data_IF_011329737027
#
_entry.id   IF_011329737027
#
_cell.length_a   1.000
_cell.length_b   1.000
_cell.length_c   1.000
_cell.angle_alpha   90.00
_cell.angle_beta   90.00
_cell.angle_gamma   90.00
#
_symmetry.space_group_name_H-M   'P 1'
#
loop_
_entity.id
_entity.type
_entity.pdbx_description
1 polymer ?
#
# COMPACT_ATOMS: atom_id res chain seq x y z
N UNK A 1 -7.26 15.87 11.63
CA UNK A 1 -6.22 14.60 11.43
C UNK A 1 -6.87 13.42 11.59
N UNK A 2 -6.76 12.20 10.96
CA UNK A 2 -7.37 10.98 11.44
C UNK A 2 -6.28 10.64 12.79
N UNK A 3 -7.59 9.76 13.29
CA UNK A 3 -7.42 9.31 14.02
C UNK A 3 -7.11 7.61 14.15
N UNK A 4 -6.53 6.94 15.18
CA UNK A 4 -6.47 5.21 14.56
C UNK A 4 -6.07 4.95 12.99
N UNK A 5 -5.22 5.56 12.47
CA UNK A 5 -5.30 4.84 10.93
C UNK A 5 -4.57 3.28 11.20
N UNK A 6 -4.69 2.38 11.07
CA UNK A 6 -4.18 0.85 10.04
C UNK A 6 -3.86 0.88 9.32
N UNK A 7 -2.70 0.73 8.92
CA UNK A 7 -2.48 -0.29 7.56
C UNK A 7 -1.70 -1.26 7.76
N UNK A 8 -1.67 -2.40 7.17
CA UNK A 8 -0.92 -3.55 7.02
C UNK A 8 -0.16 -3.49 5.31
N UNK A 9 1.19 -3.43 5.81
CA UNK A 9 2.26 -3.40 4.10
C UNK A 9 3.08 -4.55 4.46
N UNK A 10 2.78 -5.18 3.09
CA UNK A 10 3.97 -6.26 3.05
C UNK A 10 4.94 -5.95 2.34
N UNK A 11 6.29 -6.49 2.81
CA UNK A 11 7.64 -6.36 2.95
C UNK A 11 8.36 -7.03 1.88
N UNK A 12 8.55 -6.87 0.73
CA UNK A 12 9.17 -7.27 -0.14
C UNK A 12 10.92 -7.18 0.01
N UNK A 13 11.93 -7.84 -1.12
CA UNK A 13 13.50 -7.93 -0.97
C UNK A 13 13.24 -6.77 -2.10
N UNK A 14 14.63 -5.42 -1.59
CA UNK A 14 14.37 -4.32 -2.67
C UNK A 14 15.02 -4.22 -4.02
N UNK A 15 15.11 -4.12 -4.71
CA UNK A 15 15.42 -4.38 -6.11
C UNK A 15 17.26 -3.96 -6.03
N UNK A 16 18.20 -4.93 -6.25
CA UNK A 16 19.25 -5.20 -6.07
C UNK A 16 19.98 -5.19 -4.86
N UNK A 17 19.29 -5.59 -3.83
CA UNK A 17 19.37 -5.58 -2.30
C UNK A 17 19.10 -7.81 -1.54
N UNK A 18 20.16 -7.62 -1.24
CA UNK A 18 19.65 -8.99 -0.34
C UNK A 18 18.66 -8.89 0.71
N UNK A 19 18.30 -10.01 1.08
CA UNK A 19 17.31 -10.52 2.74
C UNK A 19 17.44 -9.67 3.74
N UNK A 20 18.76 -10.08 4.01
CA UNK A 20 19.02 -9.42 4.94
C UNK A 20 19.45 -7.89 4.90
N UNK A 21 19.82 -7.20 3.83
CA UNK A 21 20.09 -5.54 3.67
C UNK A 21 18.17 -5.10 3.25
N UNK A 22 17.95 -5.90 3.19
CA UNK A 22 15.82 -5.39 3.29
C UNK A 22 15.07 -5.28 4.11
N UNK A 23 15.68 -6.42 5.10
CA UNK A 23 15.14 -6.24 6.40
C UNK A 23 15.70 -5.27 7.24
N UNK A 24 17.73 -5.51 7.31
CA UNK A 24 18.02 -3.92 7.86
C UNK A 24 17.59 -2.94 7.94
N UNK A 25 16.98 -2.45 7.06
CA UNK A 25 16.75 -1.07 5.82
C UNK A 25 16.07 -1.04 6.97
N UNK A 26 14.89 -1.88 6.96
CA UNK A 26 13.38 -1.48 7.71
C UNK A 26 13.29 -1.51 8.95
N UNK A 27 13.97 -2.55 9.59
CA UNK A 27 13.98 -2.70 11.30
C UNK A 27 15.05 -1.17 11.40
N UNK A 28 15.89 -1.19 10.97
CA UNK A 28 16.84 0.06 11.95
C UNK A 28 15.93 1.64 11.06
N UNK A 29 15.17 1.56 10.21
CA UNK A 29 14.37 2.71 10.60
C UNK A 29 13.02 3.10 11.56
N UNK A 30 12.81 1.67 11.73
CA UNK A 30 11.94 1.53 12.96
C UNK A 30 12.38 1.80 14.13
N UNK A 31 13.78 1.00 14.37
CA UNK A 31 14.13 1.08 16.05
C UNK A 31 15.15 2.56 16.21
N UNK A 32 14.96 3.31 14.85
CA UNK A 32 15.83 4.75 15.34
C UNK A 32 15.26 5.03 16.62
N UNK A 33 16.94 5.29 16.60
CA UNK A 33 16.98 5.43 18.51
C UNK A 33 16.23 7.07 18.52
N UNK A 34 17.01 8.44 17.79
CA UNK A 34 16.44 9.27 17.44
C UNK A 34 15.06 9.80 17.36
N UNK A 35 14.15 8.60 17.51
CA UNK A 35 12.85 8.14 17.28
C UNK A 35 12.08 7.87 18.08
N UNK A 36 12.33 6.69 19.42
CA UNK A 36 12.38 5.24 19.82
C UNK A 36 12.46 5.86 21.51
N UNK A 37 13.15 7.37 21.59
CA UNK A 37 13.90 7.79 22.68
C UNK A 37 14.65 6.99 23.26
N UNK A 38 16.04 7.16 22.57
CA UNK A 38 17.19 5.89 22.40
C UNK A 38 16.76 4.65 22.39
N UNK A 39 15.54 3.92 22.21
CA UNK A 39 15.52 2.49 22.10
C UNK A 39 14.64 2.25 23.23
N UNK A 40 14.02 2.94 23.96
CA UNK A 40 13.40 2.88 25.67
C UNK A 40 11.93 2.41 25.18
N UNK A 41 11.59 2.86 23.15
CA UNK A 41 10.18 2.41 23.13
C UNK A 41 10.25 1.57 21.90
N UNK A 42 11.46 0.58 22.32
CA UNK A 42 10.92 -0.87 21.30
C UNK A 42 11.27 -1.59 22.52
N UNK A 43 10.03 -2.62 21.95
CA UNK A 43 9.95 -3.94 22.56
C UNK A 43 9.87 -5.00 21.37
N UNK A 44 10.06 -6.36 22.32
CA UNK A 44 10.25 -6.97 20.96
C UNK A 44 9.39 -8.43 21.45
N UNK A 45 9.04 -9.76 21.04
CA UNK A 45 8.39 -10.68 21.06
C UNK A 45 9.62 -11.96 20.35
N UNK A 46 10.05 -12.68 21.10
CA UNK A 46 10.79 -14.26 20.45
C UNK A 46 11.68 -13.50 19.04
N UNK A 47 12.47 -12.53 19.75
CA UNK A 47 13.33 -11.92 18.90
C UNK A 47 14.13 -10.76 19.59
N UNK A 48 15.49 -10.60 19.39
CA UNK A 48 16.08 -9.27 19.71
C UNK A 48 15.53 -8.40 18.70
N UNK A 49 15.29 -7.30 19.51
CA UNK A 49 15.26 -6.13 18.11
C UNK A 49 17.33 -5.36 17.58
N UNK A 50 18.29 -5.96 18.33
CA UNK A 50 19.25 -5.34 17.75
C UNK A 50 19.61 -6.74 16.45
N UNK A 51 19.67 -7.83 16.68
CA UNK A 51 19.46 -8.97 15.43
C UNK A 51 18.46 -9.40 14.77
N UNK A 52 17.12 -8.63 15.05
CA UNK A 52 16.34 -9.33 14.32
C UNK A 52 16.19 -9.57 12.63
N UNK A 53 16.33 -8.67 12.04
CA UNK A 53 16.74 -8.62 10.81
C UNK A 53 17.55 -9.87 10.08
N UNK A 54 18.35 -10.72 11.40
CA UNK A 54 19.30 -11.55 10.58
C UNK A 54 18.60 -13.01 11.26
N UNK A 55 17.78 -12.58 12.49
CA UNK A 55 16.69 -13.37 12.66
C UNK A 55 15.59 -14.09 12.08
N UNK A 56 15.10 -13.22 11.29
CA UNK A 56 14.27 -13.30 10.26
C UNK A 56 14.78 -13.79 8.68
N UNK A 57 15.69 -13.61 8.53
CA UNK A 57 16.66 -13.90 7.39
C UNK A 57 16.88 -15.80 7.69
N UNK A 58 17.46 -15.85 8.93
CA UNK A 58 18.02 -17.45 9.19
C UNK A 58 16.26 -18.17 9.61
N UNK A 59 15.43 -17.44 9.79
CA UNK A 59 13.93 -18.09 9.65
C UNK A 59 13.10 -18.66 8.73
N UNK A 60 13.76 -17.36 7.40
CA UNK A 60 13.47 -17.50 6.31
C UNK A 60 14.44 -18.96 5.57
N UNK A 61 15.46 -19.16 5.87
CA UNK A 61 16.21 -19.79 5.50
C UNK A 61 16.02 -21.67 6.11
N UNK A 62 15.69 -21.66 6.99
CA UNK A 62 15.17 -22.63 7.82
C UNK A 62 13.89 -23.06 7.01
N UNK A 63 12.59 -22.16 6.68
CA UNK A 63 11.62 -22.28 5.87
C UNK A 63 11.85 -22.86 4.82
N UNK A 64 12.73 -22.04 3.63
CA UNK A 64 13.16 -23.10 2.56
C UNK A 64 13.42 -24.42 3.11
N UNK A 65 14.69 -24.42 3.98
CA UNK A 65 14.93 -26.34 3.79
C UNK A 65 14.19 -27.04 4.41
N UNK A 66 13.04 -26.80 5.37
CA UNK A 66 12.11 -27.52 5.87
C UNK A 66 11.02 -27.82 4.69
N UNK A 67 10.39 -27.02 3.88
CA UNK A 67 9.28 -26.90 2.95
C UNK A 67 9.70 -27.34 1.67
N UNK A 68 11.15 -26.94 1.07
CA UNK A 68 11.49 -27.05 0.09
C UNK A 68 10.84 -25.81 -1.07
N UNK A 69 10.36 -24.25 -0.32
CA UNK A 69 9.60 -23.27 -0.78
C UNK A 69 10.16 -22.25 -1.20
N UNK A 70 10.20 -21.88 -2.63
CA UNK A 70 10.83 -20.57 -3.04
C UNK A 70 9.75 -19.69 -3.32
N UNK A 71 9.60 -18.62 -3.72
CA UNK A 71 8.48 -17.19 -4.36
C UNK A 71 9.71 -16.50 -4.51
N UNK A 72 9.39 -16.09 -6.27
CA UNK A 72 10.28 -15.36 -6.69
C UNK A 72 9.63 -13.85 -6.36
N UNK A 73 8.22 -13.74 -5.76
CA UNK A 73 7.96 -12.14 -5.13
C UNK A 73 7.82 -12.11 -3.70
N UNK A 74 8.71 -12.74 -2.94
CA UNK A 74 8.05 -13.24 -1.60
C UNK A 74 8.13 -11.67 -0.38
N UNK A 75 7.55 -12.08 0.52
CA UNK A 75 7.65 -11.34 1.23
C UNK A 75 8.06 -11.67 2.40
N UNK A 76 8.98 -10.78 2.67
CA UNK A 76 10.60 -11.31 4.09
C UNK A 76 9.45 -10.71 5.27
N UNK A 77 8.90 -10.32 5.36
CA UNK A 77 8.16 -9.45 6.97
C UNK A 77 7.27 -8.85 6.63
N UNK A 78 6.45 -7.89 7.59
CA UNK A 78 5.22 -7.02 7.64
C UNK A 78 5.07 -6.06 8.73
N UNK A 79 4.87 -5.05 7.85
CA UNK A 79 4.37 -3.54 9.12
C UNK A 79 3.05 -3.50 9.05
N UNK A 80 2.66 -3.05 10.19
CA UNK A 80 1.51 -2.02 10.52
C UNK A 80 1.87 -0.72 10.82
N UNK A 81 1.23 0.10 10.70
CA UNK A 81 1.65 1.44 11.22
C UNK A 81 -0.15 1.19 12.16
N UNK A 82 0.33 2.13 13.30
CA UNK A 82 -0.88 2.48 14.28
C UNK A 82 -0.46 3.87 14.60
N UNK A 83 -1.13 4.74 14.39
CA UNK A 83 -1.20 6.21 14.60
C UNK A 83 -2.56 6.57 15.77
N UNK A 84 -2.21 7.68 16.54
CA UNK A 84 -3.08 7.68 17.75
C UNK A 84 -3.15 9.02 17.22
N UNK A 85 -3.82 10.42 17.93
CA UNK A 85 -4.64 11.80 17.96
C UNK A 85 -3.46 11.76 19.01
N UNK A 86 -2.91 13.29 18.55
CA UNK A 86 -1.90 13.99 19.39
C UNK A 86 -2.10 14.07 20.84
N UNK A 87 -2.01 14.16 21.72
CA UNK A 87 -1.95 14.75 23.05
C UNK A 87 -2.59 13.29 23.66
N UNK A 88 -3.72 12.45 23.59
CA UNK A 88 -4.32 11.19 23.56
C UNK A 88 -3.80 10.03 24.31
N UNK A 89 -2.56 9.87 23.97
CA UNK A 89 -1.67 9.01 24.45
C UNK A 89 -0.37 9.78 24.92
N UNK A 90 0.68 8.54 25.87
CA UNK A 90 1.68 8.71 25.94
C UNK A 90 2.36 7.96 25.05
N UNK A 91 3.68 7.85 24.75
CA UNK A 91 4.77 7.11 24.13
C UNK A 91 4.37 5.68 24.94
N UNK A 92 4.67 5.65 25.95
CA UNK A 92 4.83 4.25 27.18
C UNK A 92 3.69 3.55 26.83
N UNK A 93 2.16 4.62 26.77
CA UNK A 93 1.18 3.51 26.86
C UNK A 93 0.97 3.00 25.01
N UNK A 94 1.54 3.87 23.85
CA UNK A 94 1.30 3.57 22.49
C UNK A 94 1.84 2.12 22.33
N UNK A 95 3.22 1.93 22.74
CA UNK A 95 3.93 0.75 23.09
C UNK A 95 3.34 -0.38 23.58
N UNK A 96 3.16 -0.22 24.41
CA UNK A 96 2.10 -0.67 25.29
C UNK A 96 0.61 -1.50 24.21
N UNK A 97 -0.05 -0.72 23.81
CA UNK A 97 -1.06 -0.43 22.74
C UNK A 97 -0.49 -1.44 21.42
N UNK A 98 0.41 -1.40 21.27
CA UNK A 98 0.90 -1.62 19.58
C UNK A 98 1.43 -3.13 20.11
N UNK A 99 2.19 -3.56 21.18
CA UNK A 99 2.45 -4.74 21.74
C UNK A 99 1.15 -5.73 21.96
N UNK A 100 0.48 -5.65 22.61
CA UNK A 100 -0.72 -5.88 22.79
C UNK A 100 -1.96 -6.08 21.24
N UNK A 101 -1.71 -5.10 20.33
CA UNK A 101 -2.26 -5.48 19.45
C UNK A 101 -1.58 -6.78 18.52
N UNK A 102 -0.03 -6.50 18.31
CA UNK A 102 0.67 -7.54 17.70
C UNK A 102 0.06 -9.17 18.07
N UNK A 103 0.18 -9.42 19.44
CA UNK A 103 -0.05 -10.45 20.49
C UNK A 103 -1.47 -10.85 20.45
N UNK A 104 -2.34 -10.49 19.89
CA UNK A 104 -3.67 -10.54 20.01
C UNK A 104 -3.95 -11.15 17.83
N UNK A 105 -3.33 -10.26 17.04
CA UNK A 105 -3.37 -10.26 15.92
C UNK A 105 -2.44 -11.47 15.33
N UNK A 106 -1.37 -11.72 15.78
CA UNK A 106 -0.59 -12.84 15.68
C UNK A 106 -0.81 -14.15 16.37
N UNK A 107 -1.48 -14.10 17.63
CA UNK A 107 -1.00 -14.96 18.40
C UNK A 107 -0.67 -15.82 18.86
N UNK A 108 0.92 -15.21 19.45
CA UNK A 108 2.07 -15.65 19.16
C UNK A 108 2.77 -16.71 18.19
N UNK A 109 2.63 -16.70 17.15
CA UNK A 109 3.02 -17.69 16.47
C UNK A 109 4.46 -17.10 15.29
N UNK A 110 4.37 -15.50 15.39
CA UNK A 110 5.37 -14.87 15.09
C UNK A 110 6.29 -14.25 15.51
N UNK A 111 7.49 -13.98 15.41
CA UNK A 111 8.35 -13.04 15.91
C UNK A 111 8.19 -11.57 15.75
N UNK A 112 7.76 -10.66 16.35
CA UNK A 112 7.56 -9.33 16.22
C UNK A 112 8.17 -8.17 17.17
N UNK A 113 8.05 -6.84 16.45
CA UNK A 113 8.84 -5.75 16.66
C UNK A 113 7.98 -4.45 17.04
N UNK A 114 7.73 -4.15 17.93
CA UNK A 114 7.06 -2.38 18.19
C UNK A 114 8.14 -1.57 18.50
N UNK A 115 8.01 -0.14 17.60
CA UNK A 115 9.08 0.62 17.57
C UNK A 115 7.88 1.69 17.49
N UNK A 116 7.79 2.93 18.79
CA UNK A 116 6.94 3.66 18.54
C UNK A 116 7.88 4.96 18.41
N UNK A 117 7.66 5.48 17.65
CA UNK A 117 7.83 7.20 17.15
C UNK A 117 7.09 8.13 17.84
N UNK A 118 7.93 8.86 18.66
CA UNK A 118 7.68 10.40 19.28
C UNK A 118 8.07 11.67 18.76
N UNK A 119 8.71 11.03 17.73
CA UNK A 119 9.79 12.46 17.11
C UNK A 119 8.91 13.70 16.61
N UNK A 120 7.54 13.33 16.14
CA UNK A 120 6.81 14.13 15.50
C UNK A 120 5.64 14.58 15.93
N UNK A 121 4.24 15.42 16.21
CA UNK A 121 3.16 15.56 17.23
C UNK A 121 2.39 14.77 17.40
N UNK A 122 2.27 13.46 16.27
CA UNK A 122 1.99 12.25 16.80
C UNK A 122 2.50 11.47 17.26
N UNK A 123 2.14 10.47 17.80
CA UNK A 123 2.59 9.16 18.07
C UNK A 123 1.81 8.20 16.96
N UNK A 124 2.95 7.36 16.88
CA UNK A 124 2.67 6.20 15.99
C UNK A 124 3.54 5.32 16.59
N UNK A 125 3.18 3.51 16.17
CA UNK A 125 3.73 2.78 16.57
C UNK A 125 4.14 1.97 14.86
N UNK A 126 5.39 1.47 14.99
CA UNK A 126 5.70 0.54 13.70
C UNK A 126 5.86 -0.87 14.22
N UNK A 127 4.85 -1.54 14.05
CA UNK A 127 4.49 -3.33 14.17
C UNK A 127 5.29 -3.99 13.02
N UNK A 128 6.25 -4.84 13.12
CA UNK A 128 7.02 -5.42 12.05
C UNK A 128 7.07 -6.91 13.07
N UNK A 129 6.73 -7.72 12.16
CA UNK A 129 6.51 -8.85 12.03
C UNK A 129 7.30 -9.71 11.24
N UNK A 130 8.17 -11.04 11.05
CA UNK A 130 8.73 -11.94 10.25
C UNK A 130 7.46 -12.34 9.68
N UNK A 131 7.97 -12.58 8.63
CA UNK A 131 6.50 -13.49 7.25
C UNK A 131 6.37 -14.96 8.15
N UNK A 132 7.69 -15.57 8.56
CA UNK A 132 7.49 -17.41 8.99
C UNK A 132 7.21 -17.02 10.30
N UNK A 133 6.81 -18.43 10.31
CA UNK A 133 6.10 -18.86 11.88
C UNK A 133 7.13 -19.12 12.65
N UNK A 134 7.06 -18.83 14.31
CA UNK A 134 8.34 -19.26 14.89
C UNK A 134 8.50 -20.85 14.28
N UNK A 135 7.97 -21.87 14.44
CA UNK A 135 8.19 -23.27 14.36
C UNK A 135 8.77 -23.58 12.37
N UNK A 136 9.13 -22.53 11.79
CA UNK A 136 9.50 -22.51 10.37
C UNK A 136 8.98 -23.25 9.10
N UNK A 137 7.66 -23.48 9.68
CA UNK A 137 6.84 -24.22 8.58
C UNK A 137 5.94 -23.56 8.15
N UNK A 138 5.62 -22.49 8.23
CA UNK A 138 4.37 -21.42 8.00
C UNK A 138 4.52 -20.17 7.72
N UNK A 139 4.19 -19.53 6.82
CA UNK A 139 4.15 -18.12 6.78
C UNK A 139 3.28 -17.30 6.45
N UNK A 140 3.04 -16.21 7.55
CA UNK A 140 1.85 -15.37 7.37
C UNK A 140 1.14 -15.03 5.96
N UNK A 141 -0.21 -15.35 6.27
CA UNK A 141 -0.49 -14.92 4.50
C UNK A 141 -1.47 -13.71 4.78
N UNK A 142 -1.18 -12.76 4.24
CA UNK A 142 -2.05 -11.60 4.08
C UNK A 142 -3.45 -12.34 3.57
N UNK A 143 -4.88 -12.31 4.02
CA UNK A 143 -6.17 -12.65 3.40
C UNK A 143 -7.39 -11.66 3.06
N UNK A 144 -7.64 -12.33 2.43
CA UNK A 144 -9.23 -10.88 1.90
C UNK A 144 -9.83 -10.05 3.52
N UNK A 145 -9.77 -8.89 3.47
CA UNK A 145 -10.55 -8.34 4.54
C UNK A 145 -9.12 -8.33 5.38
N UNK A 146 -7.59 -8.71 5.19
CA UNK A 146 -7.17 -8.47 6.38
C UNK A 146 -6.65 -6.66 7.07
N UNK A 147 -6.66 -5.72 5.58
CA UNK A 147 -6.46 -4.38 6.45
C UNK A 147 -8.13 -3.67 7.27
N UNK A 148 -9.28 -4.42 6.78
CA UNK A 148 -10.53 -4.31 7.75
C UNK A 148 -10.00 -4.83 9.10
N UNK A 149 -9.98 -6.40 9.20
CA UNK A 149 -9.65 -7.02 9.93
C UNK A 149 -8.70 -6.50 11.14
N UNK A 150 -7.32 -5.71 10.80
CA UNK A 150 -6.68 -5.02 11.33
C UNK A 150 -6.60 -3.60 11.82
N UNK A 151 -7.88 -3.30 11.06
CA UNK A 151 -8.30 -1.92 11.19
C UNK A 151 -9.38 -1.72 12.39
N UNK A 152 -10.08 -2.97 12.34
CA UNK A 152 -11.29 -2.92 13.79
C UNK A 152 -10.66 -3.52 14.75
N UNK A 153 -9.64 -4.51 15.12
CA UNK A 153 -8.93 -4.94 16.04
C UNK A 153 -7.99 -3.68 17.01
N UNK A 154 -7.37 -2.83 16.33
CA UNK A 154 -6.99 -1.52 16.29
C UNK A 154 -8.06 -0.88 17.13
N UNK A 155 -9.45 -0.23 16.38
CA UNK A 155 -10.45 0.13 17.34
C UNK A 155 -10.84 -0.11 18.37
N UNK A 156 -10.97 -1.90 18.68
CA UNK A 156 -11.15 -2.28 19.38
C UNK A 156 -10.23 -2.26 20.38
N UNK A 157 -9.33 -2.41 20.95
CA UNK A 157 -8.06 -2.29 21.47
C UNK A 157 -8.03 -0.69 22.03
N UNK A 158 -8.15 0.27 20.82
CA UNK A 158 -7.98 1.72 21.41
C UNK A 158 -9.20 2.49 22.18
N UNK A 159 -10.34 1.75 22.18
CA UNK A 159 -11.92 1.64 22.88
C UNK A 159 -11.39 0.77 23.99
N UNK A 160 -10.89 -0.20 24.06
CA UNK A 160 -10.99 -0.67 25.62
C UNK A 160 -9.63 0.32 26.27
N UNK A 161 -8.69 0.83 25.95
CA UNK A 161 -8.23 2.09 26.51
C UNK A 161 -8.56 3.11 26.91
N UNK A 162 -10.12 3.71 26.03
CA UNK A 162 -10.40 4.82 26.13
C UNK A 162 -10.00 5.82 24.98
N UNK A 163 -9.36 5.20 24.41
CA UNK A 163 -8.68 6.18 23.50
C UNK A 163 -10.04 6.18 22.15
N UNK A 164 -9.70 7.58 21.92
CA UNK A 164 -11.14 8.16 20.11
C UNK A 164 -10.13 7.11 18.71
N UNK A 165 -11.24 6.49 18.15
CA UNK A 165 -10.90 5.92 17.08
C UNK A 165 -12.51 6.97 15.71
N UNK A 166 -11.78 6.70 14.52
CA UNK A 166 -12.60 6.87 13.83
C UNK A 166 -13.61 6.89 13.08
N UNK A 167 -14.89 7.25 13.49
CA UNK A 167 -16.07 6.58 13.77
C UNK A 167 -16.73 6.98 12.13
N UNK A 168 -16.41 7.54 11.35
CA UNK A 168 -16.23 7.50 9.93
C UNK A 168 -15.43 7.18 8.82
N UNK A 169 -14.37 6.84 8.78
CA UNK A 169 -13.29 6.22 7.87
C UNK A 169 -13.65 6.72 6.53
N UNK A 170 -13.23 7.89 5.71
CA UNK A 170 -13.40 8.17 4.51
C UNK A 170 -12.76 7.11 4.18
N UNK A 171 -13.21 6.30 2.69
CA UNK A 171 -12.75 5.08 1.88
C UNK A 171 -11.34 5.97 0.53
N UNK A 172 -11.62 7.44 0.95
CA UNK A 172 -10.80 8.05 -0.20
C UNK A 172 -10.17 8.96 0.95
N UNK A 173 -9.26 8.56 1.48
CA UNK A 173 -7.73 8.64 2.16
C UNK A 173 -6.72 9.75 1.13
N UNK A 174 -6.69 10.84 1.11
CA UNK A 174 -6.06 11.91 0.40
C UNK A 174 -4.69 11.33 0.20
N UNK A 175 -4.14 11.04 -1.18
CA UNK A 175 -2.75 10.48 -0.72
C UNK A 175 -1.75 11.30 -0.56
N UNK A 176 -0.69 10.55 0.47
CA UNK A 176 0.29 12.14 0.89
C UNK A 176 0.44 13.29 0.08
N UNK A 177 0.83 13.05 -1.52
CA UNK A 177 0.73 14.23 -2.60
C UNK A 177 -0.93 14.81 -2.22
N UNK A 178 -2.10 14.34 -1.77
CA UNK A 178 -2.94 15.38 -1.90
C UNK A 178 -3.24 16.17 -0.81
N UNK A 179 -2.73 15.59 0.26
CA UNK A 179 -2.84 15.90 1.69
C UNK A 179 -1.65 17.27 1.75
N UNK A 180 -0.26 16.66 0.97
CA UNK A 180 0.45 18.40 1.01
C UNK A 180 -0.20 19.32 0.07
N UNK A 181 -1.48 19.17 -0.72
CA UNK A 181 -2.35 20.31 -1.23
C UNK A 181 -1.72 20.80 -2.17
N UNK A 182 -2.05 22.57 -2.21
CA UNK A 182 -1.30 23.25 -2.97
C UNK A 182 0.55 23.73 -2.60
N UNK A 183 0.89 22.88 -1.48
CA UNK A 183 2.27 22.73 -1.36
C UNK A 183 3.29 22.01 -2.11
N UNK A 184 2.58 20.50 -2.60
CA UNK A 184 3.06 19.67 -3.33
C UNK A 184 3.54 19.82 -4.97
N UNK A 185 5.23 20.31 -5.02
CA UNK A 185 5.38 20.52 -5.92
C UNK A 185 4.62 19.15 -7.38
N UNK A 186 4.26 20.02 -8.00
CA UNK A 186 3.64 18.92 -9.34
C UNK A 186 4.99 17.98 -10.16
N UNK A 187 4.72 16.98 -10.43
CA UNK A 187 5.67 16.42 -10.59
C UNK A 187 5.68 16.36 -12.15
N UNK A 188 7.02 15.88 -12.49
CA UNK A 188 6.72 16.21 -14.37
C UNK A 188 5.82 15.60 -15.05
N UNK A 189 5.00 14.52 -14.45
CA UNK A 189 3.82 14.37 -15.34
C UNK A 189 2.67 15.33 -15.45
N UNK A 190 2.66 15.48 -13.87
CA UNK A 190 1.20 16.32 -13.73
C UNK A 190 1.57 17.65 -14.52
N UNK A 191 2.83 18.40 -14.66
CA UNK A 191 2.78 19.77 -15.69
C UNK A 191 2.78 19.59 -17.25
N UNK A 192 3.31 18.16 -17.42
CA UNK A 192 2.81 17.97 -18.62
C UNK A 192 1.49 17.70 -19.17
N UNK A 193 0.70 16.84 -18.56
CA UNK A 193 -0.59 17.09 -18.38
C UNK A 193 -1.40 18.31 -18.60
N UNK A 194 -1.10 19.30 -17.50
CA UNK A 194 -1.19 20.81 -17.39
C UNK A 194 -1.03 21.61 -18.72
N UNK A 195 0.09 21.05 -19.21
CA UNK A 195 0.56 21.84 -20.10
C UNK A 195 -0.19 21.55 -21.44
N UNK A 196 -0.11 20.02 -21.56
CA UNK A 196 -1.39 19.83 -22.89
C UNK A 196 -2.41 20.29 -23.02
N UNK A 197 -3.36 20.14 -21.58
CA UNK A 197 -4.37 20.82 -20.95
C UNK A 197 -4.94 22.13 -21.98
N UNK A 198 -3.53 22.99 -21.13
CA UNK A 198 -3.52 25.02 -21.96
C UNK A 198 -3.34 24.69 -23.67
N UNK A 199 -2.44 23.85 -23.98
CA UNK A 199 -2.55 24.03 -25.33
C UNK A 199 -3.98 23.39 -26.14
N UNK A 200 -4.53 22.65 -25.66
CA UNK A 200 -6.37 21.53 -26.08
C UNK A 200 -7.23 23.46 -25.82
N UNK A 201 -6.44 24.01 -24.83
CA UNK A 201 -7.95 25.39 -24.52
C UNK A 201 -7.51 26.27 -26.02
N UNK A 202 -6.26 26.37 -26.61
CA UNK A 202 -5.89 27.07 -27.92
C UNK A 202 -7.00 26.55 -29.02
N UNK A 203 -7.15 25.13 -28.69
CA UNK A 203 -8.47 24.58 -29.85
C UNK A 203 -7.31 24.51 -30.80
N UNK A 204 -5.97 23.88 -31.16
CA UNK A 204 -5.29 23.39 -32.38
C UNK A 204 -6.39 22.24 -33.30
N UNK A 205 -5.98 22.55 -34.35
CA UNK A 205 -6.49 21.88 -35.55
C UNK A 205 -6.23 20.58 -35.56
N UNK A 206 -5.48 19.84 -35.25
CA UNK A 206 -4.77 18.55 -35.63
C UNK A 206 -3.28 18.28 -34.56
N UNK A 207 -2.93 16.96 -34.29
CA UNK A 207 -2.05 16.69 -33.91
C UNK A 207 -0.80 17.36 -33.68
N UNK A 208 -0.42 17.69 -34.65
CA UNK A 208 0.81 18.28 -34.91
C UNK A 208 1.03 19.82 -34.90
N UNK A 209 -0.05 20.66 -34.57
CA UNK A 209 -0.34 21.67 -34.35
C UNK A 209 -0.15 21.32 -32.44
N UNK A 210 -0.86 20.80 -32.33
CA UNK A 210 -1.06 20.23 -30.37
C UNK A 210 0.56 20.16 -30.14
N UNK A 211 1.19 19.27 -31.16
CA UNK A 211 2.56 19.08 -30.52
C UNK A 211 3.32 20.31 -30.51
N UNK A 212 3.48 20.89 -31.94
CA UNK A 212 4.07 22.49 -32.15
C UNK A 212 3.76 23.53 -30.81
N UNK A 213 2.53 23.24 -30.28
CA UNK A 213 2.05 23.91 -29.22
C UNK A 213 2.87 23.41 -27.84
N UNK A 214 3.45 22.50 -27.95
CA UNK A 214 3.94 21.59 -26.96
C UNK A 214 5.32 22.28 -27.22
N UNK A 215 6.10 22.53 -28.36
CA UNK A 215 7.23 22.69 -28.51
C UNK A 215 7.70 24.68 -27.81
N UNK A 216 6.81 25.24 -28.32
CA UNK A 216 6.97 26.56 -27.96
C UNK A 216 6.91 26.56 -26.29
N UNK A 217 6.50 25.68 -25.87
CA UNK A 217 6.50 25.84 -24.55
C UNK A 217 7.75 25.15 -23.86
N UNK A 218 8.83 24.66 -24.45
CA UNK A 218 9.63 24.43 -24.29
C UNK A 218 10.11 23.15 -23.96
N UNK A 219 9.16 21.78 -24.60
CA UNK A 219 9.18 20.97 -24.71
C UNK A 219 9.85 20.02 -26.02
N UNK A 220 10.97 19.15 -25.94
CA UNK A 220 11.87 18.10 -26.79
C UNK A 220 10.68 17.03 -27.00
N UNK A 221 10.17 16.69 -28.41
CA UNK A 221 9.51 15.73 -28.46
C UNK A 221 10.26 14.69 -29.29
N UNK A 222 10.05 13.41 -28.82
CA UNK A 222 11.05 12.00 -30.18
C UNK A 222 9.88 11.46 -30.38
N UNK A 223 9.85 11.33 -31.43
CA UNK A 223 8.69 10.54 -32.25
C UNK A 223 9.71 8.91 -32.46
N UNK A 224 9.06 8.19 -31.98
CA UNK A 224 9.49 6.88 -32.26
C UNK A 224 8.23 5.85 -31.75
N UNK A 225 8.13 4.74 -31.50
CA UNK A 225 7.31 3.79 -31.41
C UNK A 225 6.11 4.34 -30.11
N UNK A 226 6.08 5.40 -29.82
CA UNK A 226 5.42 5.91 -29.15
C UNK A 226 6.08 7.63 -28.48
N UNK A 227 5.01 8.29 -28.83
CA UNK A 227 5.80 9.88 -28.96
C UNK A 227 6.01 10.41 -27.20
N UNK A 228 7.12 10.73 -26.98
CA UNK A 228 7.60 11.04 -25.65
C UNK A 228 8.24 12.66 -25.72
N UNK A 229 8.21 13.32 -24.28
CA UNK A 229 8.27 14.67 -24.19
C UNK A 229 9.39 14.97 -23.09
N UNK A 230 9.81 15.93 -23.40
CA UNK A 230 11.12 16.14 -22.29
C UNK A 230 11.69 17.72 -22.18
N UNK A 231 10.98 18.02 -20.81
CA UNK A 231 11.39 19.73 -21.12
C UNK A 231 12.78 20.15 -20.58
N UNK A 232 13.48 21.31 -20.61
CA UNK A 232 14.45 21.45 -20.38
C UNK A 232 14.80 21.39 -18.94
N UNK A 233 15.65 20.91 -18.41
CA UNK A 233 16.32 20.15 -16.92
C UNK A 233 15.75 18.82 -16.71
N UNK A 234 15.08 18.33 -17.22
CA UNK A 234 14.43 16.53 -17.41
C UNK A 234 15.64 15.87 -17.39
N UNK A 235 16.26 14.65 -16.90
CA UNK A 235 16.66 13.80 -17.26
C UNK A 235 16.54 13.28 -18.11
N UNK A 236 15.01 12.45 -18.19
CA UNK A 236 14.14 11.68 -19.06
C UNK A 236 13.15 12.19 -19.69
N UNK A 237 13.03 11.35 -20.97
CA UNK A 237 11.70 11.47 -21.28
C UNK A 237 10.39 10.76 -20.79
N UNK A 238 9.30 11.57 -20.62
CA UNK A 238 8.50 10.98 -20.26
C UNK A 238 7.42 10.47 -21.66
N UNK A 239 7.24 9.07 -21.43
CA UNK A 239 5.92 8.53 -22.85
C UNK A 239 4.24 9.04 -22.27
N UNK A 240 4.19 9.39 -23.90
CA UNK A 240 2.74 9.57 -23.69
C UNK A 240 1.48 8.35 -23.10
N UNK A 241 1.99 7.22 -23.26
CA UNK A 241 1.33 6.22 -22.69
C UNK A 241 1.74 6.02 -20.97
N UNK A 242 2.22 7.13 -20.29
CA UNK A 242 2.58 6.80 -18.69
C UNK A 242 2.04 7.62 -18.23
N UNK A 243 0.99 8.95 -19.52
CA UNK A 243 -0.28 10.17 -18.78
C UNK A 243 -1.20 9.55 -18.54
N UNK A 244 -2.09 7.90 -18.95
CA UNK A 244 -3.21 7.84 -18.70
C UNK A 244 -4.26 8.14 -20.11
N UNK A 245 -4.88 7.20 -19.88
CA UNK A 245 -5.62 6.90 -20.84
C UNK A 245 -6.29 8.00 -21.98
N UNK A 246 -6.79 9.02 -20.85
CA UNK A 246 -7.25 10.43 -21.61
C UNK A 246 -6.27 11.13 -22.01
N UNK A 247 -4.93 10.68 -21.81
CA UNK A 247 -3.98 11.75 -22.75
C UNK A 247 -3.03 10.85 -23.60
N UNK A 248 -3.55 9.61 -23.97
CA UNK A 248 -3.19 8.65 -25.40
C UNK A 248 -3.01 8.97 -26.78
N UNK A 249 -2.53 9.11 -27.50
CA UNK A 249 -2.61 9.76 -29.09
C UNK A 249 -4.15 9.60 -29.74
N UNK A 250 -4.49 8.45 -29.50
CA UNK A 250 -5.82 8.00 -29.86
C UNK A 250 -7.04 8.70 -29.04
N UNK A 251 -6.92 9.09 -27.92
CA UNK A 251 -8.20 9.68 -27.44
C UNK A 251 -7.70 11.99 -27.24
N UNK A 252 -6.38 11.79 -27.33
CA UNK A 252 -6.15 13.17 -28.01
C UNK A 252 -6.75 13.73 -29.58
N UNK A 253 -6.43 12.83 -30.16
CA UNK A 253 -6.60 12.40 -31.82
C UNK A 253 -8.46 12.83 -31.64
N UNK A 254 -8.71 11.57 -31.37
CA UNK A 254 -10.61 11.94 -31.14
C UNK A 254 -11.30 13.39 -30.00
N UNK A 255 -10.49 14.05 -29.44
CA UNK A 255 -10.95 15.57 -28.84
C UNK A 255 -10.57 16.55 -30.02
N UNK A 256 -9.52 15.85 -30.48
CA UNK A 256 -8.74 17.41 -31.71
C UNK A 256 -9.61 17.17 -32.81
N UNK A 257 -10.61 16.09 -33.39
CA UNK A 257 -11.08 15.73 -34.50
C UNK A 257 -12.87 16.43 -34.25
N UNK A 258 -12.82 16.74 -32.92
CA UNK A 258 -14.63 17.07 -32.59
C UNK A 258 -14.93 15.70 -32.14
N UNK A 259 -15.24 14.75 -32.35
CA UNK A 259 -15.65 13.29 -32.30
C UNK A 259 -16.29 13.11 -30.32
N UNK A 260 -14.97 13.41 -29.72
CA UNK A 260 -15.32 13.18 -27.86
C UNK A 260 -15.33 14.72 -27.16
N UNK A 261 -16.07 14.70 -26.50
CA UNK A 261 -16.43 15.91 -25.30
C UNK A 261 -15.19 15.82 -24.46
N UNK A 262 -13.96 16.30 -24.51
CA UNK A 262 -13.30 16.36 -23.18
C UNK A 262 -13.76 15.66 -21.86
N UNK A 263 -13.86 14.80 -21.24
CA UNK A 263 -14.99 14.19 -20.12
C UNK A 263 -13.90 14.83 -19.17
N UNK A 264 -14.13 15.85 -17.69
CA UNK A 264 -13.62 16.39 -16.87
C UNK A 264 -13.02 15.04 -16.16
N UNK A 265 -12.17 14.79 -15.62
CA UNK A 265 -11.34 14.33 -14.60
C UNK A 265 -12.45 13.11 -13.86
N UNK A 266 -13.29 12.16 -14.24
CA UNK A 266 -13.55 11.11 -13.07
C UNK A 266 -12.50 10.65 -12.65
N UNK A 267 -12.15 10.57 -10.72
CA UNK A 267 -11.22 9.73 -10.62
C UNK A 267 -11.70 8.22 -10.73
N UNK A 268 -10.85 7.20 -11.46
CA UNK A 268 -11.10 5.99 -11.15
C UNK A 268 -11.68 5.84 -10.23
N UNK A 269 -13.12 5.62 -9.71
CA UNK A 269 -13.36 4.47 -8.37
C UNK A 269 -12.59 3.52 -8.12
N UNK A 270 -11.81 3.63 -7.35
CA UNK A 270 -11.03 2.63 -6.82
C UNK A 270 -12.19 1.47 -6.39
N UNK A 271 -12.65 0.53 -6.86
CA UNK A 271 -12.89 -0.75 -6.52
C UNK A 271 -12.25 -0.19 -5.29
N UNK A 272 -12.91 -0.85 -3.88
CA UNK A 272 -12.27 -1.32 -2.46
C UNK A 272 -11.33 -2.42 -3.07
N UNK A 273 -10.12 -2.37 -2.04
CA UNK A 273 -9.02 -3.00 -2.08
C UNK A 273 -9.21 -4.13 -1.66
N UNK A 274 -10.55 -4.51 -0.91
CA UNK A 274 -11.21 -5.47 -0.60
C UNK A 274 -11.76 -6.92 -1.63
N UNK A 275 -12.13 -6.36 -2.42
CA UNK A 275 -12.12 -7.11 -3.83
C UNK A 275 -11.12 -7.15 -4.82
N UNK A 276 -10.21 -6.41 -4.79
CA UNK A 276 -9.02 -6.59 -5.27
C UNK A 276 -8.23 -7.71 -5.26
N UNK A 277 -8.24 -8.64 -4.32
CA UNK A 277 -7.29 -9.80 -3.65
C UNK A 277 -8.00 -10.79 -4.12
N UNK A 278 -9.36 -11.11 -4.72
CA UNK A 278 -10.60 -11.88 -5.08
C UNK A 278 -9.64 -12.12 -6.36
N UNK A 279 -9.50 -13.33 -7.03
CA UNK A 279 -9.34 -13.62 -8.19
C UNK A 279 -10.40 -13.66 -8.95
N UNK A 280 -10.87 -12.96 -10.37
CA UNK A 280 -11.92 -12.86 -10.69
C UNK A 280 -11.96 -13.92 -11.95
N UNK A 281 -13.29 -14.92 -11.64
CA UNK A 281 -13.45 -16.48 -12.06
C UNK A 281 -13.60 -16.19 -13.24
N UNK A 282 -14.37 -14.63 -13.90
CA UNK A 282 -15.12 -15.00 -15.04
C UNK A 282 -13.43 -15.10 -16.14
N UNK A 283 -12.75 -14.29 -15.68
CA UNK A 283 -11.47 -14.07 -16.36
C UNK A 283 -10.70 -15.19 -16.26
N UNK A 284 -10.72 -16.19 -15.44
CA UNK A 284 -10.50 -17.49 -15.28
C UNK A 284 -11.08 -18.58 -16.07
N UNK A 285 -12.28 -18.18 -16.63
CA UNK A 285 -13.25 -19.17 -17.00
C UNK A 285 -12.37 -18.97 -19.21
N UNK A 286 -11.96 -17.98 -19.31
CA UNK A 286 -11.04 -17.82 -20.87
C UNK A 286 -10.23 -19.40 -20.45
N UNK A 287 -9.57 -19.40 -19.40
CA UNK A 287 -8.32 -20.09 -19.18
C UNK A 287 -8.36 -21.82 -19.12
N UNK A 288 -10.11 -22.18 -19.24
CA UNK A 288 -10.42 -22.88 -18.88
C UNK A 288 -11.28 -23.32 -17.73
N UNK A 289 -11.94 -24.75 -17.70
CA UNK A 289 -13.06 -24.91 -16.45
C UNK A 289 -12.13 -24.91 -15.13
N UNK A 290 -10.78 -25.61 -15.16
CA UNK A 290 -10.62 -25.70 -14.01
C UNK A 290 -10.16 -24.64 -13.27
N UNK A 291 -9.52 -23.90 -14.19
CA UNK A 291 -9.19 -22.61 -13.59
C UNK A 291 -9.87 -21.97 -12.71
N UNK A 292 -11.48 -21.48 -13.84
CA UNK A 292 -12.70 -21.20 -12.87
C UNK A 292 -12.68 -21.68 -11.68
N UNK A 293 -12.71 -23.07 -11.33
CA UNK A 293 -13.10 -24.24 -10.68
C UNK A 293 -11.97 -23.49 -9.11
N UNK A 294 -10.60 -23.51 -9.37
CA UNK A 294 -9.79 -23.23 -8.86
C UNK A 294 -10.00 -21.54 -8.12
N UNK A 295 -10.22 -21.37 -9.13
CA UNK A 295 -10.50 -19.21 -8.97
C UNK A 295 -11.36 -19.59 -7.58
N UNK A 296 -13.00 -19.99 -7.67
CA UNK A 296 -14.16 -20.34 -7.12
C UNK A 296 -13.83 -20.65 -5.33
N UNK A 297 -13.11 -21.87 -5.07
CA UNK A 297 -12.20 -22.42 -4.63
C UNK A 297 -10.81 -22.00 -3.82
N UNK A 298 -10.34 -21.12 -4.01
CA UNK A 298 -9.46 -19.90 -3.52
C UNK A 298 -10.06 -18.88 -2.99
N UNK A 299 -10.70 -18.07 -3.62
CA UNK A 299 -11.56 -16.91 -3.14
C UNK A 299 -12.76 -17.67 -1.99
N UNK A 300 -13.73 -18.63 -1.85
CA UNK A 300 -14.19 -19.21 -0.82
C UNK A 300 -13.32 -19.63 0.61
N UNK A 301 -11.72 -19.78 0.09
CA UNK A 301 -10.77 -20.26 1.39
C UNK A 301 -10.36 -19.01 1.67
N UNK A 302 -10.60 -17.48 1.22
CA UNK A 302 -10.00 -16.85 1.26
C UNK A 302 -10.82 -16.19 2.87
N UNK A 303 -12.30 -16.04 2.06
CA UNK A 303 -13.57 -15.75 2.60
C UNK A 303 -13.62 -16.03 4.13
N UNK A 304 -13.36 -17.55 4.13
CA UNK A 304 -13.82 -18.49 5.63
C UNK A 304 -12.68 -17.77 6.67
N UNK A 305 -11.48 -17.83 6.00
CA UNK A 305 -10.33 -17.25 6.90
C UNK A 305 -10.36 -16.21 7.66
N UNK A 306 -11.11 -15.27 6.95
CA UNK A 306 -11.47 -13.96 7.12
C UNK A 306 -12.48 -13.97 8.13
N UNK A 307 -13.62 -14.83 7.50
CA UNK A 307 -14.75 -14.59 8.54
C UNK A 307 -14.73 -15.46 10.16
N UNK A 308 -13.38 -16.36 10.27
CA UNK A 308 -13.09 -16.76 11.42
C UNK A 308 -12.44 -16.10 12.25
N UNK A 309 -11.23 -15.24 11.69
CA UNK A 309 -10.85 -14.22 12.39
C UNK A 309 -11.58 -13.52 13.05
N UNK A 310 -12.41 -12.55 12.17
CA UNK A 310 -13.45 -11.59 12.40
C UNK A 310 -14.04 -12.48 14.18
N UNK A 311 -14.55 -13.72 14.07
CA UNK A 311 -15.75 -14.17 14.96
C UNK A 311 -14.54 -14.45 15.81
N UNK A 312 -13.25 -15.12 15.83
CA UNK A 312 -12.14 -15.41 16.88
C UNK A 312 -12.06 -14.03 18.07
N UNK A 313 -12.31 -13.16 17.30
CA UNK A 313 -11.76 -11.63 17.77
C UNK A 313 -12.81 -11.10 18.40
N UNK A 314 -14.43 -11.45 18.20
CA UNK A 314 -15.09 -10.61 18.23
C UNK A 314 -15.55 -9.39 17.38
N UNK A 315 -15.00 -9.40 16.14
CA UNK A 315 -15.44 -8.44 15.27
C UNK A 315 -16.57 -8.49 14.64
N UNK A 316 -17.29 -7.70 14.39
CA UNK A 316 -18.67 -7.97 13.93
C UNK A 316 -18.09 -7.78 12.03
N UNK A 317 -19.46 -8.42 11.21
CA UNK A 317 -19.19 -8.48 9.78
C UNK A 317 -19.94 -7.61 9.43
N UNK A 318 -20.21 -5.96 9.88
CA UNK A 318 -20.79 -4.92 9.24
C UNK A 318 -21.12 -5.22 7.97
N UNK A 319 -21.82 -5.96 7.61
CA UNK A 319 -21.85 -5.40 6.16
C UNK A 319 -20.51 -5.92 4.82
N UNK A 320 -20.51 -6.95 4.60
CA UNK A 320 -19.97 -7.26 3.24
C UNK A 320 -21.30 -6.53 1.75
N UNK A 321 -20.86 -5.51 1.51
CA UNK A 321 -22.31 -5.55 -0.25
C UNK A 321 -21.77 -7.19 -0.66
N UNK A 322 -23.01 -8.08 -0.70
CA UNK A 322 -22.77 -9.56 -1.26
C UNK A 322 -23.58 -8.51 -2.52
N UNK A 323 -22.83 -8.38 -3.26
CA UNK A 323 -23.74 -8.73 -4.73
C UNK A 323 -23.49 -9.00 -5.29
N UNK A 324 -23.74 -10.69 -5.47
CA UNK A 324 -23.75 -11.82 -6.40
C UNK A 324 -24.64 -11.85 -7.47
N UNK A 325 -24.80 -11.34 -8.42
CA UNK A 325 -25.52 -11.34 -9.72
C UNK A 325 -24.68 -12.06 -10.44
#
# INVERSE_FOLDING_TARGET
>A
MPIAVTRIIPMHINKGKTVLQSLSARLNYATNPNKTKNGELVTAYACDPHTADAEFALSRRQYQTYTGRTQKHEVIAYQVRQSFKPGEVTPEEANAIGYEFASRFLKGNHAFIIATHCDVKHIHNHIEWNAVSLDAHHKFKDFSFSARAVARLSDMICLEHKLSVVKHPQHTGKTYNKWLGEKAVPNHRDVLRTDIDQVLEQKPTNMDALLDGLKTMGYEIKRGKQLSFRKAGQKRFIRMDTLGDAYSYDALSAVLAGLQKRRPKTKPIRRDDLISKAIDAQRMEAKGKGYAYWAKNFNSKQYAKSILFLTENHLSIDVLPVSYT
#
